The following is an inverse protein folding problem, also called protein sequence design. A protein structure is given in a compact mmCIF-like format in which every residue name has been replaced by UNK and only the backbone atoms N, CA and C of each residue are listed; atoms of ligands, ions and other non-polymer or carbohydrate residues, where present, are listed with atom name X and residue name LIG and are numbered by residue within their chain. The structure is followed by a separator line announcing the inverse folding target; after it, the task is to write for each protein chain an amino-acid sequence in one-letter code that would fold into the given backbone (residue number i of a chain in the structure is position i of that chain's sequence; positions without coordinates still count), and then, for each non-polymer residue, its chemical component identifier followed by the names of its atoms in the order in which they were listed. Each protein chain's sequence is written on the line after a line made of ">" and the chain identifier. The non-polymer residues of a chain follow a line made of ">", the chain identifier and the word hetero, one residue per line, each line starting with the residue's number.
data_IF_087651751457
#
_entry.id   IF_087651751457
#
_cell.length_a   1.000
_cell.length_b   1.000
_cell.length_c   1.000
_cell.angle_alpha   90.00
_cell.angle_beta   90.00
_cell.angle_gamma   90.00
#
_symmetry.space_group_name_H-M   'P 1'
#
loop_
_entity.id
_entity.type
_entity.pdbx_description
1 polymer ?
#
# COMPACT_ATOMS: atom_id res chain seq x y z
N UNK A 1 32.21 -38.47 -12.69
CA UNK A 1 30.72 -38.60 -12.80
C UNK A 1 29.87 -38.22 -10.89
N UNK A 2 30.14 -38.68 -9.94
CA UNK A 2 29.77 -38.52 -8.86
C UNK A 2 30.20 -37.29 -8.02
N UNK A 3 31.18 -36.69 -8.77
CA UNK A 3 31.31 -35.50 -8.39
C UNK A 3 30.82 -34.40 -8.70
N UNK A 4 30.61 -34.52 -10.23
CA UNK A 4 29.81 -33.51 -10.59
C UNK A 4 27.98 -33.61 -10.25
N UNK A 5 27.36 -34.62 -10.28
CA UNK A 5 26.19 -35.10 -9.53
C UNK A 5 25.99 -34.71 -8.33
N UNK A 6 26.65 -34.60 -7.05
CA UNK A 6 27.22 -33.43 -5.92
C UNK A 6 27.39 -32.41 -5.98
N UNK A 7 28.02 -31.40 -7.15
CA UNK A 7 27.93 -30.22 -7.05
C UNK A 7 26.32 -29.75 -8.14
N UNK A 8 26.10 -30.42 -9.00
CA UNK A 8 24.83 -30.56 -8.88
C UNK A 8 23.53 -30.04 -7.92
N UNK A 9 23.55 -31.09 -7.35
CA UNK A 9 22.32 -31.36 -6.09
C UNK A 9 22.62 -29.79 -5.38
N UNK A 10 23.87 -29.86 -4.91
CA UNK A 10 24.12 -28.34 -3.49
C UNK A 10 23.89 -27.58 -4.77
N UNK A 11 23.93 -26.85 -5.84
CA UNK A 11 23.58 -25.76 -6.53
C UNK A 11 21.82 -25.68 -6.40
N UNK A 12 20.99 -26.96 -6.43
CA UNK A 12 19.63 -26.64 -6.39
C UNK A 12 19.33 -26.42 -5.11
N UNK A 13 20.10 -26.90 -4.16
CA UNK A 13 19.64 -26.81 -2.72
C UNK A 13 20.02 -25.45 -2.57
N UNK A 14 20.69 -24.74 -2.71
CA UNK A 14 21.33 -23.22 -2.75
C UNK A 14 19.79 -22.00 -3.37
N UNK A 15 19.79 -22.60 -4.66
CA UNK A 15 18.99 -21.85 -5.38
C UNK A 15 17.08 -21.83 -4.57
N UNK A 16 17.32 -23.39 -3.49
CA UNK A 16 15.76 -23.38 -3.19
C UNK A 16 15.23 -22.68 -2.10
N UNK A 17 17.02 -21.84 -1.70
CA UNK A 17 16.78 -20.89 0.00
C UNK A 17 16.28 -19.44 -0.81
N UNK A 18 15.20 -19.23 -1.44
CA UNK A 18 14.76 -18.39 -1.83
C UNK A 18 14.08 -17.65 -0.59
N UNK A 19 14.59 -15.94 -0.40
CA UNK A 19 13.99 -15.68 0.93
C UNK A 19 12.99 -15.32 0.53
N UNK A 20 11.74 -15.93 1.49
CA UNK A 20 10.51 -14.82 1.14
C UNK A 20 10.72 -13.56 1.19
N UNK A 21 11.29 -12.57 0.38
CA UNK A 21 10.76 -11.35 0.84
C UNK A 21 9.08 -10.93 1.14
N UNK A 22 9.16 -10.65 2.71
CA UNK A 22 8.12 -9.99 3.05
C UNK A 22 8.57 -8.56 3.28
N UNK A 23 7.34 -8.19 2.12
CA UNK A 23 7.19 -6.49 1.78
C UNK A 23 5.97 -6.24 2.47
N UNK A 24 6.05 -5.34 3.58
CA UNK A 24 4.60 -4.39 4.02
C UNK A 24 3.85 -4.08 2.53
N UNK A 25 2.10 -4.53 2.97
CA UNK A 25 1.44 -3.88 1.78
C UNK A 25 0.45 -2.61 2.12
N UNK A 26 0.29 -1.96 1.34
CA UNK A 26 -0.06 -0.67 1.35
C UNK A 26 -1.47 -0.71 0.90
N UNK A 27 -2.77 -0.79 0.72
CA UNK A 27 -3.83 -0.55 0.51
C UNK A 27 -5.13 0.52 0.86
N UNK A 28 -6.25 0.53 0.04
CA UNK A 28 -7.04 1.38 0.37
C UNK A 28 -8.42 0.83 0.40
N UNK A 29 -9.61 0.70 1.34
CA UNK A 29 -10.25 -0.07 1.29
C UNK A 29 -11.60 0.66 1.66
N UNK A 30 -12.51 1.36 0.37
CA UNK A 30 -13.50 2.18 0.45
C UNK A 30 -14.97 1.05 1.54
N UNK A 31 -15.29 2.39 2.49
CA UNK A 31 -16.47 1.86 3.34
C UNK A 31 -17.54 1.62 2.38
N UNK A 32 -17.80 1.88 1.63
CA UNK A 32 -19.05 1.78 0.22
C UNK A 32 -18.31 1.53 -0.99
N UNK A 33 -18.68 0.81 -2.17
CA UNK A 33 -18.50 0.78 -3.46
C UNK A 33 -19.40 1.75 -4.22
N UNK A 34 -21.01 1.41 -3.48
CA UNK A 34 -21.75 2.20 -3.84
C UNK A 34 -22.54 3.33 -3.28
N UNK A 35 -22.43 4.87 -3.72
CA UNK A 35 -22.78 5.30 -3.32
C UNK A 35 -24.46 6.33 -3.82
N UNK A 36 -25.06 6.80 -2.63
CA UNK A 36 -26.40 7.59 -3.15
C UNK A 36 -25.79 8.77 -3.43
N UNK A 37 -27.11 9.52 -3.88
CA UNK A 37 -26.61 11.03 -3.84
C UNK A 37 -26.46 11.72 -2.57
N UNK A 38 -25.88 12.40 -2.62
CA UNK A 38 -24.94 13.42 -1.61
C UNK A 38 -23.93 12.76 -0.43
N UNK A 39 -23.76 11.31 -0.75
CA UNK A 39 -22.79 10.51 -0.05
C UNK A 39 -21.47 10.78 -0.59
N UNK A 40 -20.61 10.89 0.82
CA UNK A 40 -19.51 10.84 0.75
C UNK A 40 -18.05 9.74 0.72
N UNK A 41 -17.33 9.74 -0.53
CA UNK A 41 -16.30 8.92 -0.50
C UNK A 41 -15.81 8.51 0.94
N UNK A 42 -16.10 7.46 1.81
CA UNK A 42 -14.93 7.27 3.06
C UNK A 42 -14.01 5.56 2.45
N UNK A 43 -12.94 5.98 3.10
CA UNK A 43 -11.89 4.89 2.65
C UNK A 43 -10.88 4.61 3.62
N UNK A 44 -10.75 3.76 4.69
CA UNK A 44 -9.50 3.41 5.15
C UNK A 44 -8.00 3.47 4.49
N UNK A 45 -7.14 3.73 5.15
CA UNK A 45 -5.97 3.56 4.35
C UNK A 45 -5.08 2.57 5.26
N UNK A 46 -4.66 0.90 4.82
CA UNK A 46 -4.44 -0.19 5.60
C UNK A 46 -2.91 -0.24 5.28
N UNK A 47 -1.78 -0.48 6.55
CA UNK A 47 -0.28 -1.08 6.15
C UNK A 47 -0.47 -2.62 7.16
N UNK A 48 0.01 -3.80 5.63
CA UNK A 48 0.05 -4.95 6.68
C UNK A 48 0.70 -6.00 5.51
N UNK A 49 0.22 -7.20 5.98
CA UNK A 49 0.60 -8.55 5.27
C UNK A 49 -0.62 -9.50 4.65
N UNK A 50 -0.65 -9.77 4.20
CA UNK A 50 -1.92 -10.48 3.04
C UNK A 50 -3.07 -10.03 3.07
N UNK A 51 -3.01 -8.73 2.85
CA UNK A 51 -4.49 -8.13 3.35
C UNK A 51 -4.88 -7.85 4.87
N UNK A 52 -4.05 -8.59 5.82
CA UNK A 52 -4.51 -8.23 7.42
C UNK A 52 -3.75 -6.89 7.99
N UNK A 53 -3.90 -6.01 8.60
CA UNK A 53 -3.28 -4.97 8.68
C UNK A 53 -3.75 -3.99 9.74
N UNK A 54 -3.08 -2.87 9.90
CA UNK A 54 -3.50 -1.37 10.47
C UNK A 54 -4.15 -0.20 9.64
N UNK A 55 -5.15 -0.20 10.17
CA UNK A 55 -5.45 1.23 9.82
C UNK A 55 -4.79 2.39 10.26
N UNK A 56 -4.40 3.25 9.42
CA UNK A 56 -3.60 4.33 9.63
C UNK A 56 -4.61 5.30 9.18
N UNK A 57 -4.32 6.31 10.20
CA UNK A 57 -4.78 8.18 10.07
C UNK A 57 -4.29 8.98 8.94
N UNK A 58 -4.96 9.95 8.56
CA UNK A 58 -4.69 10.77 7.46
C UNK A 58 -3.05 11.75 7.83
N UNK A 59 -1.80 11.33 7.31
CA UNK A 59 -0.97 11.92 7.17
C UNK A 59 -0.30 12.60 5.79
N UNK A 60 0.20 13.59 5.84
CA UNK A 60 0.56 14.22 4.18
C UNK A 60 2.44 13.31 4.31
N UNK A 61 2.43 12.89 5.23
CA UNK A 61 4.07 12.11 5.22
C UNK A 61 3.97 10.45 4.13
N UNK A 62 2.60 10.21 4.42
CA UNK A 62 2.52 8.55 3.72
C UNK A 62 2.56 9.04 2.26
N UNK A 63 1.66 10.12 1.97
CA UNK A 63 1.21 10.63 0.34
C UNK A 63 2.12 10.73 -0.55
N UNK A 64 2.80 10.16 -1.67
CA UNK A 64 3.60 11.08 -2.34
C UNK A 64 1.90 11.93 -3.57
N UNK A 65 1.30 11.12 -3.69
CA UNK A 65 0.32 11.88 -4.30
C UNK A 65 -0.86 11.14 -4.62
N UNK A 66 -2.06 11.91 -3.93
CA UNK A 66 -3.66 10.86 -4.02
C UNK A 66 -4.32 11.95 -4.38
N UNK A 67 -4.86 11.27 -5.47
CA UNK A 67 -5.78 11.67 -6.57
C UNK A 67 -7.57 10.82 -6.48
N UNK A 68 -8.40 11.64 -7.20
CA UNK A 68 -9.50 11.23 -7.82
C UNK A 68 -9.74 11.19 -9.23
N UNK A 69 -10.04 10.20 -9.99
CA UNK A 69 -10.06 9.98 -10.99
C UNK A 69 -11.66 10.09 -11.38
N UNK A 70 -12.03 10.05 -12.68
CA UNK A 70 -13.14 9.60 -12.98
C UNK A 70 -13.18 10.31 -14.62
N UNK A 71 -13.14 9.39 -15.62
CA UNK A 71 -13.27 9.47 -16.89
C UNK A 71 -11.87 9.94 -17.58
N UNK A 72 -12.39 11.31 -17.70
CA UNK A 72 -11.16 12.08 -18.04
C UNK A 72 -10.73 13.43 -17.00
N UNK A 73 -11.06 13.24 -15.94
CA UNK A 73 -11.16 14.19 -14.63
C UNK A 73 -10.22 13.87 -13.63
N UNK A 74 -9.54 14.68 -13.30
CA UNK A 74 -8.61 14.58 -12.26
C UNK A 74 -8.60 14.98 -11.30
N UNK A 75 -8.78 15.04 -9.72
CA UNK A 75 -8.87 16.14 -8.88
C UNK A 75 -7.89 15.58 -7.68
N UNK A 76 -7.18 16.74 -7.35
CA UNK A 76 -6.04 16.13 -6.17
C UNK A 76 -7.06 15.94 -4.74
N UNK A 77 -7.33 14.54 -3.92
CA UNK A 77 -7.67 14.37 -2.65
C UNK A 77 -6.94 15.25 -1.58
N UNK A 78 -8.07 16.06 -0.37
CA UNK A 78 -7.25 16.63 0.72
C UNK A 78 -7.63 16.24 1.95
N UNK A 79 -6.90 16.05 3.01
CA UNK A 79 -7.22 15.08 3.98
C UNK A 79 -7.07 16.16 5.15
N UNK A 80 -6.91 16.01 6.22
CA UNK A 80 -6.77 16.73 7.68
C UNK A 80 -5.80 15.44 8.36
N UNK A 81 -4.69 15.85 9.15
CA UNK A 81 -3.65 15.27 10.07
C UNK A 81 -5.09 14.47 10.61
N UNK A 82 -4.26 13.35 10.78
CA UNK A 82 -5.41 12.69 12.01
C UNK A 82 -6.68 12.17 11.42
N UNK A 83 -7.03 12.54 10.58
CA UNK A 83 -8.42 11.80 9.45
C UNK A 83 -8.73 10.55 10.02
N UNK A 84 -9.44 10.01 10.58
CA UNK A 84 -9.88 8.69 10.28
C UNK A 84 -11.70 8.22 9.90
N UNK A 85 -12.00 7.53 9.39
CA UNK A 85 -11.09 7.06 8.28
C UNK A 85 -9.94 7.82 7.40
N UNK A 86 -9.45 7.51 6.99
CA UNK A 86 -7.78 8.53 6.50
C UNK A 86 -8.17 9.44 5.21
N UNK A 87 -9.66 8.85 4.30
CA UNK A 87 -9.98 9.44 3.39
C UNK A 87 -11.45 9.82 3.63
N UNK A 88 -12.19 10.92 3.09
CA UNK A 88 -13.28 11.77 3.19
C UNK A 88 -13.42 12.68 2.32
N UNK A 89 -13.97 12.08 0.79
CA UNK A 89 -13.93 12.60 -0.26
C UNK A 89 -15.49 13.21 -0.13
N UNK A 90 -15.41 14.70 -0.06
CA UNK A 90 -16.57 15.25 -0.55
C UNK A 90 -17.14 15.79 -1.78
N UNK A 91 -16.26 15.75 -2.59
CA UNK A 91 -16.49 16.59 -4.03
C UNK A 91 -16.06 14.96 -4.92
N UNK A 92 -16.92 14.26 -4.99
CA UNK A 92 -16.90 13.49 -6.23
C UNK A 92 -17.48 13.65 -7.22
N UNK A 93 -17.00 12.54 -8.35
CA UNK A 93 -17.57 12.81 -9.74
C UNK A 93 -19.14 11.80 -9.96
N UNK A 94 -19.84 11.85 -11.31
CA UNK A 94 -21.03 11.35 -11.32
C UNK A 94 -20.35 10.40 -11.75
N UNK A 95 -20.99 9.04 -11.26
CA UNK A 95 -20.29 7.82 -12.41
C UNK A 95 -19.31 7.24 -11.42
N UNK A 96 -18.65 6.22 -11.76
CA UNK A 96 -17.58 5.97 -11.80
C UNK A 96 -15.63 6.75 -10.93
N UNK A 97 -15.62 6.53 -9.84
CA UNK A 97 -14.73 7.34 -8.70
C UNK A 97 -13.82 6.29 -8.76
N UNK A 98 -12.31 6.91 -9.35
CA UNK A 98 -10.80 5.70 -9.51
C UNK A 98 -10.08 6.84 -8.01
N UNK A 99 -9.80 6.11 -7.01
CA UNK A 99 -8.93 6.60 -6.05
C UNK A 99 -7.46 5.98 -6.15
N UNK A 100 -6.77 7.16 -6.59
CA UNK A 100 -5.31 6.61 -6.86
C UNK A 100 -4.31 7.33 -5.63
N UNK A 101 -3.59 6.31 -5.24
CA UNK A 101 -2.44 6.41 -3.93
C UNK A 101 -1.24 6.35 -4.92
N UNK A 102 -0.28 7.30 -4.61
CA UNK A 102 1.27 6.76 -4.53
C UNK A 102 1.66 7.08 -3.04
N UNK A 103 2.63 5.71 -2.81
CA UNK A 103 2.55 6.12 -1.23
C UNK A 103 4.54 6.92 -1.59
N UNK A 104 4.72 7.62 -0.19
CA UNK A 104 6.23 8.08 -0.24
C UNK A 104 7.11 6.63 0.12
N UNK A 105 8.03 7.14 -0.51
CA UNK A 105 9.31 5.44 -0.14
C UNK A 105 9.55 5.93 1.45
N UNK A 106 9.83 4.96 2.42
CA UNK A 106 10.36 5.12 3.61
C UNK A 106 11.58 4.32 3.59
N UNK A 107 12.54 4.86 3.87
CA UNK A 107 13.99 4.56 4.14
C UNK A 107 13.99 4.16 5.63
N UNK A 108 14.56 3.10 6.10
CA UNK A 108 15.04 2.80 7.29
C UNK A 108 16.29 2.27 7.78
N UNK A 109 17.00 3.49 7.98
CA UNK A 109 18.43 3.13 8.33
C UNK A 109 18.92 2.25 9.81
N UNK A 110 19.06 1.45 9.23
CA UNK A 110 19.70 1.00 10.67
C UNK A 110 21.00 1.10 11.39
N UNK A 111 21.50 2.19 12.19
CA UNK A 111 22.59 2.09 12.43
C UNK A 111 23.34 1.42 13.47
N UNK A 112 23.82 0.76 12.53
CA UNK A 112 25.16 -0.71 13.49
C UNK A 112 24.42 -1.56 13.36
N UNK A 113 25.12 -2.49 12.77
CA UNK A 113 24.66 -4.48 12.87
C UNK A 113 25.01 -4.99 13.82
N UNK A 114 26.01 -4.17 15.26
CA UNK A 114 26.32 -4.66 16.41
C UNK A 114 26.03 -4.25 17.36
N UNK A 115 24.35 -4.72 17.60
CA UNK A 115 23.85 -4.07 18.95
C UNK A 115 22.73 -5.40 19.12
N UNK A 116 23.10 -6.15 19.25
CA UNK A 116 22.22 -7.80 19.28
C UNK A 116 23.11 -8.45 20.66
#
# INVERSE_FOLDING_TARGET
>A
MKFFINKLIFIIILSSISKISLSHEFWIDPVKYHLKNNEIIKAGVFIGDNFEGSQIGFSKKYFKELNLFSKNKKKKIKGRMGDFPALNIKEIFTGLNVIHVESKMNYIAYKGLLKF
#
